data_IF_028751524342
#
_entry.id   IF_028751524342
#
_cell.length_a   1.000
_cell.length_b   1.000
_cell.length_c   1.000
_cell.angle_alpha   90.00
_cell.angle_beta   90.00
_cell.angle_gamma   90.00
#
_symmetry.space_group_name_H-M   'P 1'
#
loop_
_entity.id
_entity.type
_entity.pdbx_description
1 polymer ?
#
# COMPACT_ATOMS: atom_id res chain seq x y z
N UNK A 1 19.83 10.21 15.38
CA UNK A 1 19.83 11.21 14.18
C UNK A 1 19.28 12.27 14.71
N UNK A 2 19.37 13.24 13.76
CA UNK A 2 19.45 14.79 13.10
C UNK A 2 18.01 14.76 13.16
N UNK A 3 17.47 15.99 13.52
CA UNK A 3 16.32 16.89 14.11
C UNK A 3 15.89 17.40 13.12
N UNK A 4 16.06 16.29 11.72
CA UNK A 4 16.22 16.28 10.65
C UNK A 4 14.57 17.23 10.15
N UNK A 5 14.29 17.99 10.04
CA UNK A 5 13.30 19.18 9.71
C UNK A 5 12.42 20.04 10.75
N UNK A 6 12.86 19.79 11.80
CA UNK A 6 12.51 21.11 12.79
C UNK A 6 12.93 22.61 12.57
N UNK A 7 11.54 23.21 12.96
CA UNK A 7 11.72 24.88 12.60
C UNK A 7 13.10 25.32 13.04
N UNK A 8 13.76 25.74 11.45
CA UNK A 8 15.34 26.44 11.58
C UNK A 8 15.50 28.00 11.64
N UNK A 9 15.62 28.60 11.92
CA UNK A 9 15.87 29.81 11.22
C UNK A 9 17.38 29.47 10.01
N UNK A 10 17.35 30.71 9.07
CA UNK A 10 17.94 30.28 8.01
C UNK A 10 19.55 30.46 8.55
N UNK A 11 19.79 31.56 9.15
CA UNK A 11 21.00 31.52 10.31
C UNK A 11 21.65 30.18 11.06
N UNK A 12 20.94 29.69 11.31
CA UNK A 12 20.85 28.00 11.99
C UNK A 12 21.01 26.74 10.84
N UNK A 13 20.81 26.73 9.81
CA UNK A 13 21.27 25.89 8.51
C UNK A 13 22.14 26.16 8.26
N UNK A 14 22.61 27.25 7.71
CA UNK A 14 24.24 27.76 7.41
C UNK A 14 25.24 28.31 8.16
N UNK A 15 25.06 27.79 9.43
CA UNK A 15 25.96 27.89 11.02
C UNK A 15 26.99 26.99 10.65
N UNK A 16 26.72 26.04 10.46
CA UNK A 16 27.50 24.30 10.55
C UNK A 16 28.66 24.65 9.66
N UNK A 17 28.08 25.80 7.87
CA UNK A 17 29.06 25.80 6.92
C UNK A 17 29.67 27.13 7.05
N UNK A 18 29.83 27.88 8.57
CA UNK A 18 30.39 28.88 8.25
C UNK A 18 30.04 30.22 7.79
N UNK A 19 28.52 30.16 6.93
CA UNK A 19 28.25 31.29 6.38
C UNK A 19 27.44 32.13 6.86
N UNK A 20 27.73 33.91 6.41
CA UNK A 20 27.28 34.56 7.11
C UNK A 20 25.98 35.31 6.33
N UNK A 21 25.16 36.23 6.65
CA UNK A 21 23.91 37.12 6.19
C UNK A 21 24.76 37.33 4.46
N UNK A 22 25.61 38.01 4.78
CA UNK A 22 26.11 38.88 3.32
C UNK A 22 26.84 37.01 2.25
N UNK A 23 27.22 36.15 2.83
CA UNK A 23 27.67 34.97 1.69
C UNK A 23 26.35 34.59 1.28
N UNK A 24 25.43 34.36 1.83
CA UNK A 24 23.78 34.16 1.48
C UNK A 24 23.73 34.99 0.57
N UNK A 25 23.31 36.12 0.73
CA UNK A 25 22.99 37.15 -0.24
C UNK A 25 23.71 37.19 -1.07
N UNK A 26 24.76 36.57 -1.53
CA UNK A 26 25.79 36.49 -2.43
C UNK A 26 25.60 35.23 -3.44
N UNK A 27 25.52 34.62 -2.77
CA UNK A 27 25.39 33.17 -3.27
C UNK A 27 24.02 32.61 -3.89
N UNK A 28 22.83 33.72 -3.43
CA UNK A 28 21.44 33.21 -3.39
C UNK A 28 21.04 34.26 -4.75
N UNK A 29 22.16 35.25 -4.80
CA UNK A 29 21.37 36.76 -5.72
C UNK A 29 20.51 37.24 -5.03
N UNK A 30 19.80 37.08 -3.74
CA UNK A 30 18.97 37.62 -3.25
C UNK A 30 19.60 39.18 -2.84
N UNK A 31 18.62 40.35 -2.66
CA UNK A 31 19.18 41.38 -1.56
C UNK A 31 19.37 40.91 -0.38
N UNK A 32 20.99 41.73 0.71
CA UNK A 32 20.70 41.33 2.35
C UNK A 32 19.74 41.70 2.77
N UNK A 33 18.58 42.88 2.58
CA UNK A 33 17.20 43.20 2.83
C UNK A 33 16.54 41.96 3.02
N UNK A 34 16.41 41.27 2.29
CA UNK A 34 15.30 40.23 1.74
C UNK A 34 16.13 39.38 2.76
N UNK A 35 17.37 38.60 3.10
CA UNK A 35 17.87 37.80 3.84
C UNK A 35 17.98 38.00 5.22
N UNK A 36 18.22 39.24 5.42
CA UNK A 36 17.77 39.90 6.94
C UNK A 36 16.49 39.60 7.58
N UNK A 37 15.23 40.01 6.50
CA UNK A 37 14.40 39.11 7.09
C UNK A 37 13.49 37.75 6.92
N UNK A 38 14.38 36.71 6.50
CA UNK A 38 14.59 35.49 6.42
C UNK A 38 15.54 34.62 7.76
N UNK A 39 16.12 35.40 8.02
CA UNK A 39 17.70 35.14 8.67
C UNK A 39 17.50 34.67 10.03
N UNK A 40 16.63 35.21 11.37
CA UNK A 40 16.26 34.59 12.33
C UNK A 40 15.20 34.28 12.63
N UNK A 41 14.53 34.20 11.54
CA UNK A 41 12.89 33.93 11.47
C UNK A 41 12.36 32.28 11.26
N UNK A 42 12.46 31.36 12.28
CA UNK A 42 12.41 30.12 11.83
C UNK A 42 10.76 29.58 10.90
N UNK A 43 9.84 30.80 11.14
CA UNK A 43 8.37 30.32 10.11
C UNK A 43 9.52 31.01 8.33
N UNK A 44 10.32 31.35 8.21
CA UNK A 44 11.39 32.07 6.80
C UNK A 44 10.67 31.08 5.68
N UNK A 45 10.42 30.01 5.72
CA UNK A 45 9.73 28.62 4.45
C UNK A 45 8.44 28.91 4.12
N UNK A 46 7.70 29.69 4.68
CA UNK A 46 5.96 29.72 4.80
C UNK A 46 5.85 31.25 3.81
N UNK A 47 6.84 32.44 4.35
CA UNK A 47 7.07 33.79 3.81
C UNK A 47 7.93 34.34 2.86
N UNK A 48 8.67 33.02 2.24
CA UNK A 48 9.69 33.25 1.11
C UNK A 48 9.01 33.09 -0.04
N UNK A 49 8.92 34.18 -1.08
CA UNK A 49 8.85 33.54 -1.99
C UNK A 49 8.98 32.16 -3.08
N UNK A 50 8.28 31.51 -4.05
CA UNK A 50 8.96 30.87 -4.44
C UNK A 50 10.16 30.85 -5.28
N UNK A 51 10.13 31.83 -5.96
CA UNK A 51 11.85 32.54 -6.61
C UNK A 51 12.86 32.57 -5.90
N UNK A 52 12.56 32.69 -4.69
CA UNK A 52 13.61 33.13 -4.06
C UNK A 52 13.51 32.25 -3.33
N UNK A 53 13.41 30.79 -2.85
CA UNK A 53 13.32 29.74 -2.05
C UNK A 53 13.77 28.79 -3.37
N UNK A 54 13.92 28.81 -4.36
CA UNK A 54 14.29 28.35 -5.77
C UNK A 54 16.08 28.88 -5.54
N UNK A 55 16.06 29.70 -5.65
CA UNK A 55 16.97 31.14 -5.29
C UNK A 55 18.22 29.99 -4.53
N UNK A 56 17.25 30.37 -3.39
CA UNK A 56 18.37 29.51 -2.08
C UNK A 56 18.82 28.30 -2.10
N UNK A 57 17.80 27.59 -2.53
CA UNK A 57 17.68 25.69 -2.25
C UNK A 57 18.78 25.86 -3.59
N UNK A 58 19.08 26.21 -4.37
CA UNK A 58 20.10 25.97 -5.99
C UNK A 58 21.75 26.34 -5.26
N UNK A 59 21.62 27.61 -4.37
CA UNK A 59 23.11 27.91 -4.32
C UNK A 59 23.37 28.45 -3.10
N UNK A 60 22.68 28.26 -2.24
CA UNK A 60 22.96 27.66 -0.40
C UNK A 60 23.01 26.36 -0.15
N UNK A 61 24.21 25.66 0.31
CA UNK A 61 24.34 24.25 0.74
C UNK A 61 23.24 24.22 2.28
N UNK A 62 22.48 22.84 2.43
CA UNK A 62 21.57 22.43 3.24
C UNK A 62 20.22 22.83 2.96
N UNK A 63 19.88 23.58 2.54
CA UNK A 63 18.01 24.54 2.12
C UNK A 63 17.50 23.50 1.24
N UNK A 64 18.39 22.86 0.30
CA UNK A 64 17.24 21.77 -0.65
C UNK A 64 16.71 20.67 0.44
N UNK A 65 17.40 20.74 1.32
CA UNK A 65 17.79 18.98 2.29
C UNK A 65 16.73 19.64 3.12
N UNK A 66 17.36 20.98 3.86
CA UNK A 66 15.89 21.31 4.91
C UNK A 66 14.95 21.58 4.22
N UNK A 67 14.43 22.47 3.43
CA UNK A 67 13.32 22.62 2.58
C UNK A 67 12.58 21.12 2.59
N UNK A 68 13.25 20.24 2.21
CA UNK A 68 12.26 19.08 1.89
C UNK A 68 12.00 18.11 2.65
N UNK A 69 12.77 18.09 4.05
CA UNK A 69 12.60 17.96 5.54
C UNK A 69 11.33 18.32 6.27
N UNK A 70 11.53 19.60 6.18
CA UNK A 70 10.85 20.67 7.19
C UNK A 70 9.14 20.33 5.81
N UNK A 71 8.98 19.94 4.61
CA UNK A 71 8.01 19.90 3.73
C UNK A 71 7.29 18.45 4.38
N UNK A 72 8.01 17.87 4.81
CA UNK A 72 7.59 16.29 5.37
C UNK A 72 7.43 16.75 6.82
N UNK A 73 7.94 16.91 7.29
CA UNK A 73 7.43 17.02 8.64
C UNK A 73 6.02 18.32 9.02
N UNK A 74 6.03 19.29 8.09
CA UNK A 74 4.73 19.50 8.12
C UNK A 74 3.70 19.33 7.65
N UNK A 75 3.79 18.49 6.62
CA UNK A 75 2.87 17.60 6.07
C UNK A 75 2.46 16.48 7.18
N UNK A 76 3.25 15.96 7.90
CA UNK A 76 3.25 14.83 8.93
C UNK A 76 2.19 15.06 10.00
N UNK A 77 3.03 16.63 10.69
CA UNK A 77 1.96 17.62 11.78
C UNK A 77 0.78 17.75 11.38
N UNK A 78 0.39 18.34 9.68
CA UNK A 78 -1.00 18.55 9.66
C UNK A 78 -2.10 17.52 9.61
N UNK A 79 -1.47 16.06 9.11
CA UNK A 79 -2.03 15.10 8.67
C UNK A 79 -2.31 14.52 10.37
N UNK A 80 -1.64 14.60 11.22
CA UNK A 80 -1.67 13.83 12.74
C UNK A 80 -2.65 14.97 13.60
N UNK A 81 -2.72 16.01 13.02
CA UNK A 81 -3.68 17.14 14.10
C UNK A 81 -5.63 17.08 13.01
N UNK A 82 -5.25 16.58 11.93
CA UNK A 82 -6.30 16.37 10.77
C UNK A 82 -7.07 15.13 11.29
N UNK A 83 -6.21 13.85 11.59
CA UNK A 83 -6.56 13.16 11.91
C UNK A 83 -7.00 12.84 13.92
N UNK A 84 -6.83 13.19 14.43
CA UNK A 84 -7.06 14.04 16.16
C UNK A 84 -8.27 14.01 16.32
N UNK A 85 -8.17 15.17 15.11
CA UNK A 85 -9.73 16.28 15.57
C UNK A 85 -11.03 15.41 14.71
N UNK A 86 -10.66 14.04 13.90
CA UNK A 86 -11.28 13.16 13.60
C UNK A 86 -11.79 12.05 14.46
N UNK A 87 -10.92 11.85 15.28
CA UNK A 87 -10.78 11.34 16.52
C UNK A 87 -10.36 9.91 16.73
N UNK A 88 -8.93 9.94 15.66
CA UNK A 88 -7.72 8.94 15.51
C UNK A 88 -6.50 9.20 16.03
N UNK A 89 -6.25 8.57 17.70
CA UNK A 89 -4.63 9.46 17.82
C UNK A 89 -3.58 8.19 16.90
N UNK A 90 -2.74 9.11 16.26
CA UNK A 90 -1.70 8.61 15.69
C UNK A 90 -0.58 7.97 16.08
N UNK A 91 0.36 6.84 16.82
CA UNK A 91 1.37 6.44 17.01
C UNK A 91 2.64 7.51 16.44
N UNK A 92 3.09 8.16 17.01
CA UNK A 92 3.85 9.00 16.21
C UNK A 92 5.45 8.38 16.67
N UNK A 93 5.94 7.46 17.50
CA UNK A 93 6.91 6.53 18.15
C UNK A 93 7.14 5.38 16.66
N UNK A 94 5.67 5.39 16.57
CA UNK A 94 5.35 3.86 15.73
C UNK A 94 6.00 4.29 13.86
N UNK A 95 4.68 5.15 14.02
CA UNK A 95 5.01 6.26 12.87
C UNK A 95 7.08 6.42 12.26
N UNK A 96 7.85 6.64 13.39
CA UNK A 96 8.86 7.53 13.32
C UNK A 96 10.12 6.25 12.92
N UNK A 97 9.65 4.64 13.21
CA UNK A 97 10.10 3.76 13.45
C UNK A 97 10.11 2.96 12.46
N UNK A 98 9.29 2.88 11.76
CA UNK A 98 8.20 2.11 10.21
C UNK A 98 9.64 1.85 9.69
N UNK A 99 9.46 0.59 9.29
CA UNK A 99 10.68 0.33 8.45
C UNK A 99 9.75 0.92 6.64
N UNK A 100 8.85 1.35 6.46
CA UNK A 100 8.10 1.32 5.44
C UNK A 100 8.58 2.82 5.36
N UNK A 101 8.64 3.22 3.91
CA UNK A 101 8.64 4.60 3.48
C UNK A 101 8.37 5.74 3.68
N UNK A 102 8.57 6.57 4.53
CA UNK A 102 7.91 7.92 5.20
C UNK A 102 6.62 8.54 3.74
N UNK A 103 6.86 8.58 2.88
CA UNK A 103 5.78 8.76 1.83
C UNK A 103 4.22 8.14 2.04
N UNK A 104 4.80 6.87 1.96
CA UNK A 104 3.92 5.86 1.88
C UNK A 104 3.05 5.88 2.85
N UNK A 105 3.86 6.48 3.98
CA UNK A 105 3.23 6.01 5.51
C UNK A 105 2.05 7.53 5.09
N UNK A 106 2.41 8.90 5.14
CA UNK A 106 2.16 9.69 5.04
C UNK A 106 1.05 9.76 4.18
N UNK A 107 0.57 9.16 2.92
CA UNK A 107 -0.16 8.82 1.95
C UNK A 107 -1.41 8.31 3.00
N UNK A 108 -0.86 7.14 3.38
CA UNK A 108 -1.78 6.39 4.12
C UNK A 108 -2.09 7.06 5.27
N UNK A 109 -1.45 7.90 5.97
CA UNK A 109 -2.64 8.81 7.16
C UNK A 109 -3.58 10.03 6.37
N UNK A 110 -3.44 10.39 5.47
CA UNK A 110 -3.88 11.15 4.41
C UNK A 110 -5.24 10.49 4.38
N UNK A 111 -5.11 8.94 3.60
CA UNK A 111 -6.37 8.49 3.08
C UNK A 111 -7.39 7.93 4.24
N UNK A 112 -6.71 7.88 5.67
CA UNK A 112 -7.53 7.74 6.97
C UNK A 112 -8.64 8.76 7.06
N UNK A 113 -7.71 10.25 7.11
CA UNK A 113 -8.31 11.23 7.15
C UNK A 113 -9.56 11.72 5.86
N UNK A 114 -9.24 11.05 4.82
CA UNK A 114 -10.61 11.08 3.74
C UNK A 114 -11.17 9.99 4.49
N UNK A 115 -11.07 8.78 4.55
CA UNK A 115 -12.15 7.50 5.35
C UNK A 115 -12.92 8.14 6.51
N UNK A 116 -12.48 9.00 7.48
CA UNK A 116 -13.06 9.51 8.67
C UNK A 116 -14.14 10.21 8.24
N UNK A 117 -13.34 11.35 7.37
CA UNK A 117 -14.28 12.22 6.68
C UNK A 117 -15.43 11.63 6.39
N UNK A 118 -15.70 10.47 5.66
CA UNK A 118 -17.32 9.52 5.57
C UNK A 118 -17.68 10.14 4.11
N UNK A 119 -16.56 11.09 3.44
CA UNK A 119 -17.00 11.50 2.23
C UNK A 119 -16.81 10.58 0.53
N UNK A 120 -18.21 10.02 0.57
CA UNK A 120 -17.54 9.26 -0.83
C UNK A 120 -17.66 9.98 -2.17
N UNK A 121 -16.27 10.82 -2.42
CA UNK A 121 -16.47 11.73 -3.34
C UNK A 121 -15.18 11.01 -4.92
N UNK A 122 -15.49 10.89 -5.73
CA UNK A 122 -14.06 10.60 -6.59
C UNK A 122 -12.77 11.47 -6.07
N UNK A 123 -12.62 12.37 -5.35
CA UNK A 123 -11.25 12.30 -4.46
C UNK A 123 -10.91 11.09 -3.86
N UNK A 124 -11.64 11.19 -2.98
CA UNK A 124 -11.65 9.64 -1.89
C UNK A 124 -11.19 8.79 -2.45
N UNK A 125 -12.11 7.94 -3.47
CA UNK A 125 -11.64 7.19 -4.45
C UNK A 125 -10.41 7.05 -5.19
N UNK A 126 -10.00 8.35 -5.74
CA UNK A 126 -8.74 8.23 -6.50
C UNK A 126 -7.84 8.21 -5.22
N UNK A 127 -7.32 8.50 -4.09
CA UNK A 127 -6.33 8.41 -3.13
C UNK A 127 -6.57 7.53 -2.69
N UNK A 128 -7.30 6.39 -2.65
CA UNK A 128 -7.63 4.79 -2.03
C UNK A 128 -7.03 3.91 -3.40
N UNK A 129 -7.34 4.75 -4.25
CA UNK A 129 -6.76 3.40 -5.61
C UNK A 129 -5.18 3.30 -6.05
N UNK A 130 -4.68 4.44 -4.86
CA UNK A 130 -3.29 4.48 -4.97
C UNK A 130 -2.91 3.23 -4.17
N UNK A 131 -3.50 2.66 -3.38
CA UNK A 131 -2.92 1.54 -2.56
C UNK A 131 -3.15 0.28 -3.40
N UNK A 132 -3.22 0.00 -4.28
CA UNK A 132 -3.33 -0.62 -5.37
C UNK A 132 -1.41 -0.95 -5.65
N UNK A 133 -0.67 -1.93 -4.55
CA UNK A 133 0.56 -1.93 -4.85
C UNK A 133 0.86 -2.30 -3.64
N UNK A 134 2.22 -3.50 -3.63
CA UNK A 134 2.54 -3.93 -1.92
C UNK A 134 3.33 -2.60 -1.39
N UNK A 135 4.14 -1.99 -1.91
CA UNK A 135 4.51 -1.39 -0.72
C UNK A 135 3.74 -0.12 -0.24
N UNK A 136 2.53 0.22 -0.65
CA UNK A 136 1.33 1.52 -0.64
C UNK A 136 0.42 0.13 0.38
N UNK A 137 0.01 -0.99 -0.01
CA UNK A 137 -0.71 -1.64 0.57
C UNK A 137 -0.40 -2.12 2.45
N UNK A 138 1.19 -2.38 2.54
CA UNK A 138 1.45 -2.58 3.16
C UNK A 138 1.96 -0.82 4.65
N UNK A 139 2.13 0.15 3.78
CA UNK A 139 1.36 1.44 4.60
C UNK A 139 0.24 1.62 5.46
N UNK A 140 -0.81 1.07 4.11
CA UNK A 140 -2.37 0.96 4.66
C UNK A 140 -2.58 -0.05 5.35
N UNK A 141 -1.94 -1.19 5.65
CA UNK A 141 -2.37 -2.10 6.56
C UNK A 141 -1.71 -1.49 7.77
N UNK A 142 -0.68 -0.83 8.31
CA UNK A 142 -0.04 -0.52 9.02
C UNK A 142 -1.15 0.41 10.00
N UNK A 143 -2.19 0.89 9.42
CA UNK A 143 -3.75 1.89 10.00
C UNK A 143 -4.27 0.74 10.66
N UNK A 144 -4.58 -0.25 10.02
CA UNK A 144 -5.67 -1.42 10.33
C UNK A 144 -5.17 -2.51 11.41
N UNK A 145 -4.00 -2.58 11.50
CA UNK A 145 -3.21 -3.53 12.09
C UNK A 145 -3.73 -3.08 13.87
N UNK A 146 -4.12 -4.12 14.54
CA UNK A 146 -4.57 -4.27 16.04
C UNK A 146 -3.13 -4.26 16.77
N UNK A 147 -2.23 -4.75 15.89
CA UNK A 147 -0.98 -5.67 17.13
C UNK A 147 0.14 -4.78 17.22
N UNK A 148 0.14 -4.30 18.45
CA UNK A 148 1.39 -3.69 19.09
C UNK A 148 2.93 -3.36 18.55
N UNK A 149 2.89 -2.48 18.13
CA UNK A 149 4.53 -2.26 17.56
C UNK A 149 4.20 -2.55 15.89
N UNK A 150 3.15 -3.15 15.94
CA UNK A 150 3.11 -2.94 14.28
C UNK A 150 1.56 -1.89 13.56
N UNK A 151 0.62 -1.93 14.31
CA UNK A 151 -0.29 -0.44 14.00
C UNK A 151 0.51 0.94 14.10
N UNK A 152 0.01 1.61 13.37
CA UNK A 152 0.08 3.52 13.13
C UNK A 152 -0.69 3.95 13.92
N UNK A 153 -1.81 3.99 14.31
CA UNK A 153 -2.61 4.38 15.46
C UNK A 153 -2.93 3.47 16.57
N UNK A 154 -3.00 4.29 17.62
CA UNK A 154 -3.07 3.89 19.12
C UNK A 154 -4.59 2.99 19.43
N UNK A 155 -5.17 3.11 18.46
CA UNK A 155 -7.13 2.16 18.31
C UNK A 155 -7.02 2.45 16.86
N UNK A 156 -6.89 1.55 16.37
CA UNK A 156 -7.38 1.30 14.29
C UNK A 156 -8.91 1.29 14.64
N UNK A 157 -9.94 0.88 15.12
CA UNK A 157 -11.22 0.61 15.47
C UNK A 157 -12.25 1.55 15.09
N UNK A 158 -12.03 2.81 15.60
CA UNK A 158 -12.53 3.72 14.77
C UNK A 158 -12.51 4.51 13.16
N UNK A 159 -11.45 3.53 12.74
CA UNK A 159 -11.15 3.76 11.43
C UNK A 159 -12.01 2.90 10.77
N UNK A 160 -11.35 1.93 10.78
CA UNK A 160 -12.56 0.18 10.67
C UNK A 160 -14.31 0.00 10.62
N UNK A 161 -14.26 0.88 11.53
CA UNK A 161 -15.84 1.26 11.63
C UNK A 161 -16.41 2.32 9.95
N UNK A 162 -15.39 3.34 10.30
CA UNK A 162 -15.69 4.09 9.36
C UNK A 162 -15.53 3.51 7.90
N UNK A 163 -14.65 2.85 7.68
CA UNK A 163 -14.49 2.23 6.34
C UNK A 163 -15.55 1.65 6.07
N UNK A 164 -16.04 0.99 6.97
CA UNK A 164 -17.47 -0.15 6.83
C UNK A 164 -18.44 1.21 6.37
N UNK A 165 -18.80 1.85 7.52
CA UNK A 165 -19.80 2.84 6.37
C UNK A 165 -19.99 3.61 5.29
N UNK A 166 -18.41 3.58 5.34
CA UNK A 166 -17.81 4.15 3.83
C UNK A 166 -17.95 3.07 2.47
N UNK A 167 -17.74 2.12 2.95
CA UNK A 167 -17.54 1.28 1.72
C UNK A 167 -18.75 1.18 0.72
N UNK A 168 -20.42 0.97 1.37
CA UNK A 168 -21.25 0.82 0.77
C UNK A 168 -22.00 2.10 0.01
N UNK A 169 -21.20 3.55 0.23
CA UNK A 169 -21.51 4.68 -0.19
C UNK A 169 -20.92 4.87 -1.34
N UNK A 170 -19.65 4.39 -1.20
CA UNK A 170 -18.68 4.38 -2.83
C UNK A 170 -19.52 3.05 -3.74
N UNK A 171 -19.58 2.11 -3.26
CA UNK A 171 -20.72 1.19 -4.07
C UNK A 171 -21.30 1.50 -4.78
N UNK A 172 -22.15 2.29 -4.06
CA UNK A 172 -23.24 2.99 -4.97
C UNK A 172 -23.20 4.08 -5.88
N UNK A 173 -21.67 4.29 -6.28
CA UNK A 173 -21.25 5.20 -6.87
C UNK A 173 -19.85 5.08 -7.56
N UNK A 174 -20.27 3.82 -8.09
CA UNK A 174 -19.03 2.42 -8.43
C UNK A 174 -18.96 2.80 -9.84
N UNK A 175 -19.05 4.26 -10.93
CA UNK A 175 -19.18 4.57 -12.47
C UNK A 175 -17.43 4.83 -12.75
N UNK A 176 -16.26 4.70 -11.97
CA UNK A 176 -15.27 4.93 -12.26
C UNK A 176 -14.04 3.66 -11.77
N UNK A 177 -13.48 3.62 -12.50
CA UNK A 177 -12.27 2.77 -12.22
C UNK A 177 -11.66 2.78 -10.55
N UNK A 178 -11.02 3.83 -10.57
CA UNK A 178 -10.97 4.22 -9.35
C UNK A 178 -11.44 4.08 -8.54
N UNK A 179 -12.91 4.18 -8.23
CA UNK A 179 -13.96 3.73 -7.28
C UNK A 179 -14.25 1.90 -6.94
N UNK A 180 -13.72 1.44 -8.14
CA UNK A 180 -13.63 -0.23 -7.91
C UNK A 180 -12.75 -0.61 -7.21
N UNK A 181 -11.31 0.31 -7.80
CA UNK A 181 -10.33 -0.25 -6.94
C UNK A 181 -10.58 0.39 -5.11
N UNK A 182 -10.79 1.62 -5.26
CA UNK A 182 -11.24 2.08 -3.99
C UNK A 182 -11.69 1.13 -2.81
N UNK A 183 -12.97 0.43 -3.49
CA UNK A 183 -13.80 -0.15 -2.97
C UNK A 183 -13.16 -1.42 -2.61
N UNK A 184 -12.61 -2.08 -3.60
CA UNK A 184 -11.57 -3.37 -3.56
C UNK A 184 -10.89 -3.59 -2.16
N UNK A 185 -10.26 -2.15 -2.23
CA UNK A 185 -8.89 -2.55 -1.23
C UNK A 185 -9.76 -1.90 0.15
N UNK A 186 -10.40 -0.97 0.20
CA UNK A 186 -11.08 -1.10 1.49
C UNK A 186 -11.74 -2.32 2.37
N UNK A 187 -12.61 -2.77 1.44
CA UNK A 187 -13.32 -4.38 1.48
C UNK A 187 -12.00 -5.57 2.03
N UNK A 188 -10.89 -5.47 1.20
CA UNK A 188 -9.94 -6.37 1.55
C UNK A 188 -8.99 -6.00 2.68
N UNK A 189 -8.90 -4.94 3.01
CA UNK A 189 -8.57 -4.54 4.46
C UNK A 189 -9.63 -4.75 6.05
N UNK A 190 -10.89 -4.48 5.51
CA UNK A 190 -12.20 -4.84 6.62
C UNK A 190 -11.65 -6.34 6.91
N UNK A 191 -11.78 -7.26 5.54
CA UNK A 191 -11.61 -8.31 5.35
C UNK A 191 -10.60 -9.50 6.55
N UNK A 192 -9.62 -8.88 6.09
CA UNK A 192 -8.00 -9.18 6.98
C UNK A 192 -8.36 -8.84 8.19
N UNK A 193 -8.87 -7.68 8.85
CA UNK A 193 -8.92 -7.40 10.26
C UNK A 193 -10.18 -8.22 10.46
N UNK A 194 -11.29 -8.53 10.18
CA UNK A 194 -12.03 -8.74 10.51
C UNK A 194 -12.31 -10.57 10.98
N UNK A 195 -11.70 -11.17 9.34
CA UNK A 195 -11.55 -12.11 8.89
C UNK A 195 -13.14 -12.77 8.25
N UNK A 196 -14.36 -12.12 8.28
CA UNK A 196 -15.59 -11.78 7.87
C UNK A 196 -15.46 -11.91 6.49
N UNK A 197 -16.82 -12.30 5.66
CA UNK A 197 -16.97 -11.52 4.49
C UNK A 197 -18.69 -11.00 4.78
N UNK A 198 -18.33 -9.64 5.34
CA UNK A 198 -19.90 -8.67 5.57
C UNK A 198 -20.29 -8.91 4.73
N UNK A 199 -21.80 -9.33 4.88
CA UNK A 199 -22.43 -9.61 4.19
C UNK A 199 -23.09 -8.24 3.61
N UNK A 200 -22.98 -6.86 4.01
CA UNK A 200 -23.41 -5.99 3.94
C UNK A 200 -22.58 -4.96 2.77
N UNK A 201 -21.38 -5.81 2.79
CA UNK A 201 -20.60 -5.66 1.20
C UNK A 201 -21.36 -5.99 0.11
N UNK A 202 -22.59 -6.22 0.41
CA UNK A 202 -23.35 -6.88 -0.57
C UNK A 202 -22.74 -6.43 -2.08
N UNK A 203 -22.68 -7.31 -3.12
CA UNK A 203 -22.40 -6.57 -4.78
C UNK A 203 -23.57 -6.83 -5.35
N UNK A 204 -24.53 -5.52 -6.10
CA UNK A 204 -25.66 -5.89 -6.87
C UNK A 204 -25.25 -5.19 -8.41
N UNK A 205 -23.60 -5.89 -8.89
CA UNK A 205 -23.24 -5.25 -10.18
C UNK A 205 -22.93 -6.89 -10.63
N UNK A 206 -23.27 -6.49 -11.74
CA UNK A 206 -22.42 -7.67 -13.01
C UNK A 206 -21.68 -7.63 -13.37
N UNK A 207 -20.95 -8.44 -13.59
CA UNK A 207 -19.30 -8.60 -14.71
C UNK A 207 -18.05 -8.90 -13.50
N UNK A 208 -17.30 -8.43 -14.14
CA UNK A 208 -15.67 -8.26 -13.74
C UNK A 208 -15.91 -7.39 -12.19
N UNK A 209 -16.53 -6.50 -12.02
CA UNK A 209 -16.48 -5.28 -11.11
C UNK A 209 -16.85 -6.40 -9.67
N UNK A 210 -17.38 -7.70 -9.29
CA UNK A 210 -18.11 -7.86 -8.83
C UNK A 210 -17.15 -9.33 -8.29
N UNK A 211 -16.00 -9.61 -9.72
CA UNK A 211 -15.61 -10.68 -9.34
C UNK A 211 -14.30 -10.35 -8.84
N UNK A 212 -14.18 -8.92 -9.17
CA UNK A 212 -12.71 -8.16 -8.28
C UNK A 212 -13.12 -7.92 -6.94
N UNK A 213 -14.78 -7.25 -6.51
CA UNK A 213 -14.80 -7.20 -5.28
C UNK A 213 -14.80 -8.20 -4.53
N UNK A 214 -15.43 -9.72 -5.04
CA UNK A 214 -15.43 -10.94 -3.95
C UNK A 214 -13.73 -11.34 -3.84
N UNK A 215 -13.14 -11.30 -4.69
CA UNK A 215 -11.54 -11.33 -4.59
C UNK A 215 -10.53 -10.50 -3.98
N UNK A 216 -11.20 -9.29 -3.67
CA UNK A 216 -10.17 -8.30 -2.44
C UNK A 216 -10.84 -8.78 -1.00
N UNK A 217 -11.96 -9.54 -1.20
CA UNK A 217 -13.08 -10.07 -0.10
C UNK A 217 -12.31 -11.52 0.65
N UNK A 218 -12.62 -12.62 -0.08
CA UNK A 218 -11.26 -13.43 0.36
C UNK A 218 -10.26 -13.66 0.43
N UNK A 219 -9.07 -12.47 -0.52
CA UNK A 219 -8.15 -12.83 -0.60
C UNK A 219 -7.59 -12.18 1.30
N UNK A 220 -8.38 -11.18 1.47
CA UNK A 220 -8.49 -10.15 2.97
C UNK A 220 -8.69 -11.47 4.04
N UNK A 221 -9.73 -12.43 3.74
CA UNK A 221 -10.07 -13.22 5.13
C UNK A 221 -8.76 -14.29 5.17
N UNK A 222 -8.78 -15.44 4.06
CA UNK A 222 -7.76 -15.79 3.45
C UNK A 222 -5.77 -15.82 3.89
N UNK A 223 -6.18 -14.67 4.10
CA UNK A 223 -4.52 -13.82 4.58
C UNK A 223 -4.01 -14.71 6.19
N UNK A 224 -5.36 -14.22 7.13
CA UNK A 224 -4.90 -14.59 8.56
C UNK A 224 -5.93 -15.85 8.92
N UNK A 225 -6.76 -16.05 8.28
CA UNK A 225 -7.71 -17.31 8.06
C UNK A 225 -7.08 -18.74 8.10
N UNK A 226 -7.62 -20.06 8.51
CA UNK A 226 -7.27 -20.76 8.55
C UNK A 226 -8.57 -21.70 7.40
N UNK A 227 -9.85 -21.00 6.99
CA UNK A 227 -11.00 -21.03 6.37
C UNK A 227 -10.85 -22.11 4.76
N UNK A 228 -9.97 -22.94 4.74
CA UNK A 228 -10.23 -24.19 3.79
C UNK A 228 -11.28 -23.93 2.82
N UNK A 229 -12.19 -24.33 3.37
CA UNK A 229 -13.72 -24.07 2.63
C UNK A 229 -13.81 -22.90 1.60
N UNK A 230 -13.72 -22.05 2.14
CA UNK A 230 -13.89 -20.58 1.91
C UNK A 230 -12.59 -20.63 0.45
N UNK A 231 -11.56 -21.16 0.87
CA UNK A 231 -10.61 -20.92 -0.40
C UNK A 231 -11.00 -22.53 -1.04
N UNK A 232 -11.30 -23.33 -1.14
CA UNK A 232 -11.80 -24.23 -2.46
C UNK A 232 -13.42 -24.20 -3.16
N UNK A 233 -14.19 -23.10 -1.81
CA UNK A 233 -15.04 -22.93 -2.79
C UNK A 233 -15.30 -21.38 -4.19
N UNK A 234 -14.08 -20.74 -3.60
CA UNK A 234 -13.14 -19.82 -4.01
C UNK A 234 -12.69 -20.66 -5.76
N UNK A 235 -11.85 -21.31 -5.27
CA UNK A 235 -11.40 -22.03 -6.43
C UNK A 235 -12.55 -22.39 -7.62
N UNK A 236 -13.96 -23.41 -7.39
CA UNK A 236 -14.76 -23.51 -8.15
C UNK A 236 -15.53 -22.75 -8.70
N UNK A 237 -15.76 -21.28 -8.10
CA UNK A 237 -16.29 -20.10 -8.78
C UNK A 237 -15.09 -19.97 -9.99
N UNK A 238 -13.77 -19.71 -9.72
CA UNK A 238 -12.71 -19.49 -10.70
C UNK A 238 -12.80 -20.57 -12.26
N UNK A 239 -13.11 -21.82 -11.92
CA UNK A 239 -13.30 -23.41 -12.30
C UNK A 239 -14.56 -22.93 -13.47
N UNK A 240 -15.49 -22.37 -12.81
CA UNK A 240 -16.74 -22.47 -13.36
C UNK A 240 -16.85 -20.74 -14.11
N UNK A 241 -16.35 -19.98 -13.58
CA UNK A 241 -16.72 -19.06 -13.93
C UNK A 241 -15.25 -18.36 -14.86
N UNK A 242 -14.99 -18.20 -16.46
CA UNK A 242 -13.65 -18.14 -17.59
C UNK A 242 -13.38 -16.21 -16.94
N UNK A 243 -14.06 -15.28 -16.65
CA UNK A 243 -14.15 -14.01 -16.67
C UNK A 243 -12.91 -13.98 -14.99
N UNK A 244 -13.38 -14.91 -14.14
CA UNK A 244 -13.26 -14.43 -12.64
C UNK A 244 -11.72 -15.06 -12.85
N UNK A 245 -11.36 -15.88 -13.58
CA UNK A 245 -9.84 -16.79 -13.96
C UNK A 245 -8.79 -15.46 -14.44
N UNK A 246 -9.57 -14.76 -15.19
CA UNK A 246 -8.73 -13.72 -16.18
C UNK A 246 -8.11 -12.54 -15.26
N UNK A 247 -9.48 -12.70 -14.19
CA UNK A 247 -9.62 -11.46 -13.45
C UNK A 247 -8.29 -11.21 -12.46
N UNK A 248 -8.34 -12.57 -12.12
CA UNK A 248 -7.29 -13.41 -10.98
C UNK A 248 -5.77 -13.52 -11.93
N UNK A 249 -5.70 -13.56 -12.90
CA UNK A 249 -5.14 -13.31 -14.03
C UNK A 249 -4.27 -12.07 -13.68
N UNK A 250 -5.05 -11.02 -13.64
CA UNK A 250 -4.75 -9.95 -13.67
C UNK A 250 -3.89 -9.23 -12.69
N UNK A 251 -4.95 -9.56 -11.52
CA UNK A 251 -4.41 -9.00 -10.04
C UNK A 251 -3.02 -8.64 -9.45
N UNK A 252 -2.61 -9.88 -9.20
CA UNK A 252 -1.28 -10.24 -9.16
C UNK A 252 0.09 -8.99 -9.53
N UNK A 253 -0.08 -9.39 -11.25
CA UNK A 253 0.65 -9.04 -11.88
C UNK A 253 0.78 -7.81 -12.09
N UNK A 254 -0.60 -6.85 -11.62
CA UNK A 254 -0.65 -5.18 -11.48
C UNK A 254 -0.38 -4.78 -10.34
N UNK A 255 -0.49 -5.68 -9.19
CA UNK A 255 0.17 -4.88 -7.83
C UNK A 255 1.15 -5.26 -7.78
N UNK A 256 2.10 -6.36 -8.19
CA UNK A 256 3.75 -6.67 -7.83
C UNK A 256 4.18 -5.38 -8.87
N UNK A 257 3.55 -4.97 -9.59
CA UNK A 257 4.17 -3.97 -10.76
C UNK A 257 4.79 -4.51 -12.09
N UNK A 258 4.68 -5.86 -12.54
CA UNK A 258 5.07 -6.32 -13.68
C UNK A 258 3.96 -6.03 -14.89
N UNK A 259 2.90 -5.91 -14.67
CA UNK A 259 1.77 -5.43 -15.74
C UNK A 259 1.39 -4.10 -15.21
N UNK A 260 0.90 -3.48 -16.03
CA UNK A 260 0.29 -2.26 -15.97
C UNK A 260 -1.00 -2.21 -15.42
N UNK A 261 -1.49 -1.28 -14.77
CA UNK A 261 -3.61 -1.24 -14.13
C UNK A 261 -3.54 -1.10 -15.37
N UNK A 262 -5.18 -1.40 -15.79
CA UNK A 262 -5.95 -1.29 -16.70
C UNK A 262 -7.58 -1.84 -16.60
N UNK A 263 -8.63 -0.63 -16.76
CA UNK A 263 -9.79 -0.83 -16.41
C UNK A 263 -10.90 -1.98 -17.01
N UNK A 264 -9.98 -2.79 -17.96
CA UNK A 264 -10.44 -3.89 -18.52
C UNK A 264 -9.79 -5.07 -18.02
N UNK A 265 -8.77 -4.97 -17.15
CA UNK A 265 -8.86 -6.28 -16.60
C UNK A 265 -7.39 -7.04 -17.43
N UNK A 266 -7.21 -6.48 -18.68
CA UNK A 266 -6.05 -7.40 -19.14
C UNK A 266 -4.78 -6.72 -18.98
N UNK A 267 -4.02 -8.39 -19.55
CA UNK A 267 -2.74 -8.01 -19.41
C UNK A 267 -2.03 -8.50 -20.88
N UNK A 268 -0.83 -8.26 -21.49
CA UNK A 268 0.09 -8.24 -22.79
C UNK A 268 0.42 -9.76 -22.75
N UNK A 269 0.16 -10.26 -24.14
CA UNK A 269 0.60 -11.89 -24.01
C UNK A 269 2.00 -12.52 -23.62
N UNK A 270 2.65 -11.03 -23.57
CA UNK A 270 4.51 -11.63 -23.51
C UNK A 270 4.68 -10.83 -21.56
N UNK A 271 3.89 -11.03 -20.32
CA UNK A 271 4.16 -10.66 -19.43
C UNK A 271 5.01 -11.54 -18.78
N UNK A 272 6.29 -11.34 -18.32
CA UNK A 272 7.03 -11.88 -17.64
C UNK A 272 6.50 -11.74 -16.00
N UNK A 273 6.57 -12.66 -15.17
CA UNK A 273 6.18 -12.46 -13.84
C UNK A 273 6.92 -12.45 -12.84
N UNK A 274 7.70 -11.33 -12.75
CA UNK A 274 9.39 -11.14 -12.32
C UNK A 274 9.23 -10.74 -11.13
N UNK A 275 8.28 -9.73 -10.53
CA UNK A 275 8.25 -9.58 -9.46
C UNK A 275 6.97 -9.99 -8.56
N UNK A 276 5.84 -10.46 -9.50
CA UNK A 276 5.17 -11.42 -9.10
C UNK A 276 5.50 -12.77 -8.09
N UNK A 277 6.32 -13.47 -9.18
CA UNK A 277 6.89 -14.39 -8.41
C UNK A 277 7.74 -14.25 -6.84
N UNK A 278 8.74 -13.01 -7.16
CA UNK A 278 9.41 -12.66 -5.71
C UNK A 278 7.97 -12.44 -4.70
N UNK A 279 7.04 -11.79 -4.69
CA UNK A 279 5.42 -11.79 -4.15
C UNK A 279 5.16 -12.79 -3.72
N UNK A 280 4.44 -14.02 -4.99
CA UNK A 280 4.32 -15.48 -4.21
C UNK A 280 5.17 -15.97 -3.20
N UNK A 281 6.00 -16.34 -3.24
CA UNK A 281 7.06 -16.75 -2.83
C UNK A 281 7.47 -15.78 -1.55
N UNK A 282 7.52 -14.72 -0.92
CA UNK A 282 6.59 -14.10 0.25
C UNK A 282 5.75 -14.58 0.52
N UNK A 283 4.78 -14.82 0.14
CA UNK A 283 3.27 -15.23 0.39
C UNK A 283 3.12 -16.66 0.98
N UNK A 284 3.62 -17.33 0.16
CA UNK A 284 3.97 -18.85 0.70
C UNK A 284 4.06 -19.12 2.02
N UNK A 285 5.16 -17.83 2.63
CA UNK A 285 6.06 -18.30 3.87
C UNK A 285 5.39 -17.52 5.07
N UNK A 286 4.58 -16.10 4.53
CA UNK A 286 4.06 -15.53 5.53
C UNK A 286 2.68 -15.76 5.73
N UNK A 287 1.96 -16.30 4.91
CA UNK A 287 0.12 -16.54 5.26
C UNK A 287 0.16 -17.67 5.65
N UNK A 288 -1.45 -17.64 6.13
CA UNK A 288 -1.93 -18.97 6.44
C UNK A 288 -1.77 -20.09 5.60
N UNK A 289 -2.20 -21.31 6.20
CA UNK A 289 -1.87 -22.50 5.61
C UNK A 289 -3.04 -22.79 4.11
N UNK A 290 -4.67 -21.82 4.63
CA UNK A 290 -5.66 -21.67 3.65
C UNK A 290 -5.11 -20.86 2.77
N UNK A 291 -4.45 -19.69 2.94
CA UNK A 291 -4.29 -18.95 1.35
C UNK A 291 -3.15 -19.69 0.83
N UNK A 292 -2.23 -20.88 1.16
CA UNK A 292 -0.97 -21.53 0.64
C UNK A 292 -1.77 -22.71 0.25
N UNK A 293 -2.67 -23.04 0.31
CA UNK A 293 -3.37 -24.08 -0.31
C UNK A 293 -4.57 -23.34 -1.47
N UNK A 294 -5.03 -21.89 -1.17
CA UNK A 294 -5.38 -20.96 -2.38
C UNK A 294 -4.37 -21.02 -3.55
N UNK A 295 -3.18 -20.51 -3.19
CA UNK A 295 -1.73 -20.47 -4.07
C UNK A 295 -1.49 -21.35 -4.66
N UNK A 296 -1.35 -22.25 -4.20
CA UNK A 296 -0.77 -23.64 -4.77
C UNK A 296 -1.99 -24.69 -5.86
N UNK A 297 -3.29 -24.18 -5.32
CA UNK A 297 -4.48 -25.35 -6.28
C UNK A 297 -4.87 -24.26 -7.00
N UNK A 298 -4.78 -23.00 -6.89
CA UNK A 298 -5.41 -21.99 -8.24
C UNK A 298 -4.55 -20.65 -8.71
N UNK A 299 -3.90 -20.18 -7.92
CA UNK A 299 -3.05 -18.98 -8.24
C UNK A 299 -1.98 -19.60 -9.31
N UNK A 300 -0.94 -20.32 -8.82
CA UNK A 300 0.39 -20.77 -9.66
C UNK A 300 0.12 -21.15 -10.48
N UNK A 301 -1.16 -22.05 -10.99
CA UNK A 301 -1.46 -23.12 -11.87
C UNK A 301 -1.85 -22.02 -13.46
N UNK A 302 -2.36 -21.21 -12.46
CA UNK A 302 -3.06 -20.31 -13.50
C UNK A 302 -1.32 -18.79 -14.21
N UNK A 303 -0.77 -18.19 -12.95
CA UNK A 303 0.51 -17.79 -13.38
C UNK A 303 1.31 -18.52 -14.33
N UNK A 304 1.32 -20.03 -14.47
CA UNK A 304 2.38 -21.11 -14.94
C UNK A 304 1.42 -21.04 -16.44
N UNK A 305 0.36 -20.87 -16.66
CA UNK A 305 -0.38 -20.69 -18.10
C UNK A 305 0.29 -19.55 -18.61
N UNK A 306 0.39 -18.32 -18.02
CA UNK A 306 0.93 -16.97 -18.58
C UNK A 306 2.56 -17.16 -18.80
N UNK A 307 2.87 -17.62 -17.61
CA UNK A 307 5.02 -17.16 -17.77
C UNK A 307 5.37 -18.83 -17.43
N UNK A 308 5.40 -19.81 -18.27
CA UNK A 308 5.86 -21.00 -17.71
C UNK A 308 7.16 -21.25 -16.84
N UNK A 309 7.76 -19.99 -16.94
CA UNK A 309 8.68 -19.78 -16.36
C UNK A 309 8.91 -19.41 -15.31
N UNK A 310 7.63 -18.71 -14.56
CA UNK A 310 7.40 -18.49 -13.68
C UNK A 310 8.06 -17.03 -13.28
N UNK A 311 8.66 -16.04 -14.06
CA UNK A 311 9.46 -15.09 -13.50
C UNK A 311 11.31 -15.30 -13.33
N UNK A 312 11.59 -16.64 -13.96
CA UNK A 312 12.71 -17.65 -13.65
C UNK A 312 13.23 -18.32 -12.20
N UNK A 313 11.71 -18.55 -11.38
CA UNK A 313 11.98 -18.65 -10.27
C UNK A 313 11.34 -20.30 -9.74
N UNK A 314 11.26 -21.24 -10.81
CA UNK A 314 10.75 -22.42 -10.70
C UNK A 314 11.40 -23.21 -9.68
N UNK A 315 12.71 -22.95 -9.25
CA UNK A 315 13.60 -24.12 -8.17
C UNK A 315 13.50 -23.44 -7.01
N UNK A 316 13.01 -21.95 -6.68
CA UNK A 316 12.98 -21.08 -5.53
C UNK A 316 11.27 -21.67 -5.15
N UNK A 317 10.00 -21.90 -5.70
CA UNK A 317 8.91 -21.99 -6.01
C UNK A 317 9.33 -23.77 -5.15
N UNK A 318 9.39 -24.67 -6.17
CA UNK A 318 9.50 -25.74 -5.73
C UNK A 318 9.99 -26.11 -4.43
N UNK A 319 10.83 -25.12 -3.71
CA UNK A 319 11.61 -25.03 -2.52
C UNK A 319 10.66 -25.06 -1.51
N UNK A 320 10.07 -23.53 -1.64
CA UNK A 320 9.40 -22.77 -0.83
C UNK A 320 8.07 -23.95 -0.88
N UNK A 321 7.16 -23.91 -1.73
CA UNK A 321 6.43 -25.54 -1.60
C UNK A 321 6.75 -26.44 -1.09
N UNK A 322 7.87 -27.17 -1.33
CA UNK A 322 8.06 -28.48 -0.05
C UNK A 322 8.28 -28.11 1.57
N UNK A 323 9.21 -26.56 1.70
CA UNK A 323 9.17 -26.55 3.21
C UNK A 323 7.91 -25.90 3.43
N UNK A 324 6.88 -25.31 3.34
CA UNK A 324 6.20 -24.47 4.46
C UNK A 324 5.03 -25.96 3.88
N UNK A 325 5.10 -26.86 2.84
CA UNK A 325 3.93 -27.70 2.28
C UNK A 325 4.07 -28.79 3.47
N UNK A 326 5.68 -29.23 4.29
CA UNK A 326 5.46 -30.37 4.89
C UNK A 326 5.36 -29.98 6.41
N UNK A 327 4.93 -28.16 6.91
CA UNK A 327 4.90 -27.69 7.80
C UNK A 327 3.12 -27.49 8.15
N UNK A 328 2.87 -27.87 7.07
CA UNK A 328 0.88 -27.56 6.76
C UNK A 328 0.44 -28.86 7.58
N UNK A 329 -0.33 -28.29 8.37
CA UNK A 329 -1.04 -29.57 9.14
C UNK A 329 -2.42 -29.85 8.32
N UNK A 330 -3.08 -29.25 7.48
CA UNK A 330 -4.02 -29.88 6.56
C UNK A 330 -3.53 -30.39 5.75
N UNK A 331 -4.06 -32.01 5.45
CA UNK A 331 -3.46 -32.75 4.15
C UNK A 331 -3.76 -32.74 3.06
N UNK A 332 -5.10 -31.48 2.70
CA UNK A 332 -5.55 -31.23 1.37
C UNK A 332 -4.40 -30.12 0.89
N UNK A 333 -3.89 -29.39 1.57
CA UNK A 333 -2.93 -28.50 1.12
C UNK A 333 -1.75 -29.33 0.91
N UNK A 334 -1.09 -30.42 1.75
CA UNK A 334 0.07 -30.76 1.81
C UNK A 334 0.19 -31.65 0.69
N UNK A 335 -1.00 -32.38 0.24
CA UNK A 335 -1.33 -33.32 -1.30
C UNK A 335 -1.20 -31.97 -2.64
N UNK A 336 -1.91 -31.11 -2.51
CA UNK A 336 -2.12 -30.08 -3.32
C UNK A 336 -0.25 -29.37 -3.31
N UNK A 337 0.76 -29.26 -2.61
CA UNK A 337 1.26 -28.64 -2.60
C UNK A 337 2.68 -29.48 -3.52
N UNK A 338 2.77 -30.86 -2.88
CA UNK A 338 3.25 -32.28 -3.64
C UNK A 338 2.55 -32.79 -5.07
N UNK A 339 1.33 -32.49 -5.24
CA UNK A 339 0.70 -32.84 -7.04
C UNK A 339 1.29 -31.30 -7.72
N UNK A 340 1.63 -30.00 -7.17
CA UNK A 340 2.05 -29.07 -7.92
C UNK A 340 3.61 -29.00 -8.13
N UNK A 341 4.33 -29.28 -6.86
CA UNK A 341 5.91 -29.84 -6.98
C UNK A 341 5.96 -30.80 -8.12
N UNK A 342 5.49 -31.60 -8.15
CA UNK A 342 6.17 -32.91 -8.83
C UNK A 342 5.42 -32.29 -10.83
N UNK A 343 4.66 -31.60 -10.84
CA UNK A 343 4.30 -30.73 -11.96
C UNK A 343 5.59 -30.14 -12.15
N UNK A 344 5.85 -29.18 -11.36
CA UNK A 344 6.95 -28.00 -11.61
C UNK A 344 8.43 -28.72 -11.97
N UNK A 345 8.49 -29.83 -11.55
CA UNK A 345 9.58 -30.95 -11.30
C UNK A 345 9.56 -31.32 -12.78
N UNK A 346 9.19 -31.32 -13.96
CA UNK A 346 8.47 -31.93 -15.17
C UNK A 346 8.42 -30.93 -16.29
N UNK A 347 8.77 -29.81 -15.60
CA UNK A 347 9.02 -28.42 -16.58
C UNK A 347 10.18 -27.77 -16.09
N UNK A 348 11.03 -27.68 -15.21
CA UNK A 348 12.68 -27.67 -14.86
C UNK A 348 13.15 -28.65 -15.50
#
# INVERSE_FOLDING_TARGET
>A
MTADGEPRSLSDITKDMGLNMSDVAAFSGLDESTIFRLWDNEEWLDRVSGRSLQSLMSSVPGIAEYSMAHAVRKRRDGLVADLQNAGLAVDLAALENSAVAKQHLLNALEAAVHVMRGQATQKTSSFIARFWGREQDTALEALYSPENGHGLLVDPQKLLDSTVELAPRLNRKTYSFHSILALNILTHQVSKVTGELEADLGFEMPGRQTAFMMRGVVMGCLINSNDFELAERYRRELDATPVYAALEEWAFPTYSKDGRISSDFTLPSSLSLRNTAVEVLREIMVYSDAYLYYLASTYIPLALKRDPAFGGKIPELIQALRLRGADCRDRRTRQTCESLVRRLKSIA
#
